data_IF_160519317341
#
_entry.id   IF_160519317341
#
_cell.length_a   1.000
_cell.length_b   1.000
_cell.length_c   1.000
_cell.angle_alpha   90.00
_cell.angle_beta   90.00
_cell.angle_gamma   90.00
#
_symmetry.space_group_name_H-M   'P 1'
#
loop_
_entity.id
_entity.type
_entity.pdbx_description
1 polymer ?
#
# COMPACT_ATOMS: atom_id res chain seq x y z
N UNK A 1 0.19 40.27 6.85
CA UNK A 1 -1.09 39.97 5.93
C UNK A 1 -0.94 38.72 6.44
N UNK A 2 -1.84 38.35 7.67
CA UNK A 2 -2.02 36.95 8.31
C UNK A 2 -2.45 36.20 7.12
N UNK A 3 -1.77 34.73 6.48
CA UNK A 3 -3.15 33.85 6.30
C UNK A 3 -2.86 32.91 7.10
N UNK A 4 -4.75 32.81 7.54
CA UNK A 4 -5.02 31.48 8.19
C UNK A 4 -5.03 30.54 7.38
N UNK A 5 -4.29 29.57 7.55
CA UNK A 5 -4.31 28.37 6.58
C UNK A 5 -6.25 27.69 5.83
N UNK A 6 -6.34 27.96 5.18
CA UNK A 6 -8.17 27.51 4.70
C UNK A 6 -8.33 26.37 5.47
N UNK A 7 -9.55 26.79 6.48
CA UNK A 7 -10.39 25.64 7.40
C UNK A 7 -10.54 24.44 6.39
N UNK A 8 -9.68 23.43 6.41
CA UNK A 8 -9.87 22.07 5.56
C UNK A 8 -10.67 21.20 6.89
N UNK A 9 -12.14 22.14 6.30
CA UNK A 9 -13.76 21.02 6.57
C UNK A 9 -13.01 19.65 6.57
N UNK A 10 -12.67 18.64 7.71
CA UNK A 10 -12.65 17.30 7.78
C UNK A 10 -14.41 16.93 7.45
N UNK A 11 -15.15 16.72 6.43
CA UNK A 11 -16.35 16.24 6.12
C UNK A 11 -16.80 15.33 6.68
N UNK A 12 -15.97 14.28 7.19
CA UNK A 12 -15.83 12.76 8.33
C UNK A 12 -14.71 12.71 8.88
N UNK A 13 -14.65 13.15 10.19
CA UNK A 13 -13.38 12.24 11.19
C UNK A 13 -13.28 11.06 11.21
N UNK A 14 -12.31 10.52 10.86
CA UNK A 14 -11.73 8.79 10.89
C UNK A 14 -12.26 7.96 11.83
N UNK A 15 -12.53 7.28 12.64
CA UNK A 15 -12.38 6.97 13.52
C UNK A 15 -11.19 6.30 13.76
N UNK A 16 -10.47 5.63 13.46
CA UNK A 16 -8.75 5.35 13.60
C UNK A 16 -8.26 6.77 13.85
N UNK A 17 -8.04 7.70 13.39
CA UNK A 17 -7.67 8.71 14.24
C UNK A 17 -6.82 8.86 15.56
N UNK A 18 -7.61 8.76 16.37
CA UNK A 18 -7.44 8.52 17.78
C UNK A 18 -6.36 6.99 18.23
N UNK A 19 -6.69 5.73 17.93
CA UNK A 19 -6.15 4.76 17.93
C UNK A 19 -4.98 4.61 17.18
N UNK A 20 -4.40 5.24 16.15
CA UNK A 20 -3.07 5.15 15.43
C UNK A 20 -2.38 6.41 16.19
N UNK A 21 -2.79 7.71 16.61
CA UNK A 21 -2.25 8.58 16.92
C UNK A 21 -1.85 8.03 18.83
N UNK A 22 -2.31 7.34 19.14
CA UNK A 22 -1.89 6.42 20.41
C UNK A 22 -0.73 5.84 20.47
N UNK A 23 -1.33 4.95 19.07
CA UNK A 23 0.32 3.98 19.23
C UNK A 23 1.26 4.51 18.57
N UNK A 24 1.12 5.64 17.65
CA UNK A 24 2.45 6.65 17.22
C UNK A 24 2.78 7.58 18.23
N UNK A 25 2.38 7.82 19.38
CA UNK A 25 2.72 8.65 20.43
C UNK A 25 3.70 7.81 21.13
N UNK A 26 3.11 6.45 21.61
CA UNK A 26 3.92 5.58 22.28
C UNK A 26 4.90 4.76 21.97
N UNK A 27 5.30 4.57 20.36
CA UNK A 27 5.76 4.07 19.32
C UNK A 27 6.14 5.11 17.74
N UNK A 28 7.08 6.09 18.06
CA UNK A 28 7.11 7.08 16.87
C UNK A 28 7.57 6.62 15.60
N UNK A 29 8.41 5.92 15.61
CA UNK A 29 8.69 5.19 14.40
C UNK A 29 8.83 3.72 14.14
N UNK A 30 8.89 3.09 12.98
CA UNK A 30 9.16 1.91 12.79
C UNK A 30 8.03 1.05 12.31
N UNK A 31 6.39 2.00 11.83
CA UNK A 31 5.35 1.31 11.68
C UNK A 31 5.91 1.05 10.01
N UNK A 32 5.12 -0.08 9.91
CA UNK A 32 4.55 0.06 8.35
C UNK A 32 2.75 0.13 8.03
N UNK A 33 2.44 0.17 7.26
CA UNK A 33 1.06 0.39 6.61
C UNK A 33 0.08 -0.95 7.55
N UNK A 34 1.49 -2.51 7.03
CA UNK A 34 0.17 -3.76 7.81
C UNK A 34 0.49 -4.11 9.21
N UNK A 35 1.70 -3.63 9.56
CA UNK A 35 2.11 -3.64 10.98
C UNK A 35 0.94 -2.85 11.94
N UNK A 36 1.05 -1.54 11.27
CA UNK A 36 -0.24 -0.96 11.96
C UNK A 36 -1.52 -1.97 11.55
N UNK A 37 -1.73 -1.69 10.68
CA UNK A 37 -3.07 -2.75 10.27
C UNK A 37 -3.46 -4.07 11.61
N UNK A 38 -2.22 -4.91 11.84
CA UNK A 38 -2.34 -5.76 12.54
C UNK A 38 -2.64 -5.54 14.08
N UNK A 39 -1.28 -4.50 14.59
CA UNK A 39 -2.28 -4.18 15.77
C UNK A 39 -3.35 -3.63 16.09
N UNK A 40 -3.77 -2.95 15.05
CA UNK A 40 -5.36 -2.73 15.22
C UNK A 40 -6.34 -3.57 15.39
N UNK A 41 -5.92 -4.15 14.56
CA UNK A 41 -7.27 -6.19 14.78
C UNK A 41 -6.95 -6.54 16.07
N UNK A 42 -5.83 -6.51 16.35
CA UNK A 42 -5.25 -7.25 17.55
C UNK A 42 -5.89 -6.45 18.64
N UNK A 43 -6.45 -5.69 18.59
CA UNK A 43 -6.75 -4.44 19.85
C UNK A 43 -8.07 -4.38 19.59
N UNK A 44 -8.84 -5.41 18.56
CA UNK A 44 -9.99 -5.34 18.09
C UNK A 44 -10.67 -3.62 18.09
N UNK A 45 -9.51 -2.68 17.44
CA UNK A 45 -9.67 -1.37 16.77
C UNK A 45 -10.31 -0.76 15.58
N UNK A 46 -9.88 -2.45 14.73
CA UNK A 46 -10.05 -2.09 13.14
C UNK A 46 -10.93 -3.92 13.30
N UNK A 47 -12.09 -3.76 12.65
CA UNK A 47 -13.02 -4.93 11.96
C UNK A 47 -12.97 -5.40 10.69
N UNK A 48 -13.67 -6.52 10.58
CA UNK A 48 -13.87 -7.16 9.15
C UNK A 48 -14.81 -5.91 8.68
N UNK A 49 -14.42 -5.27 7.58
CA UNK A 49 -15.39 -4.17 7.02
C UNK A 49 -16.03 -5.02 5.40
N UNK A 50 -15.72 -6.29 4.81
CA UNK A 50 -16.37 -6.39 3.91
C UNK A 50 -16.21 -8.13 4.26
N UNK A 51 -17.17 -9.34 3.27
CA UNK A 51 -17.76 -9.90 3.08
C UNK A 51 -16.53 -10.76 2.07
N UNK A 52 -16.18 -10.20 1.38
CA UNK A 52 -15.35 -10.54 0.37
C UNK A 52 -13.85 -9.61 0.82
N UNK A 53 -13.09 -10.47 0.82
CA UNK A 53 -11.74 -10.44 1.68
C UNK A 53 -10.66 -9.25 0.48
N UNK A 54 -11.36 -9.19 -0.36
CA UNK A 54 -10.00 -8.41 -1.37
C UNK A 54 -10.88 -6.62 -1.09
N UNK A 55 -12.27 -6.41 -0.99
CA UNK A 55 -12.88 -5.26 -0.48
C UNK A 55 -12.97 -4.98 0.62
N UNK A 56 -12.78 -6.28 1.98
CA UNK A 56 -12.12 -6.07 3.17
C UNK A 56 -10.42 -5.43 3.03
N UNK A 57 -9.95 -5.74 2.95
CA UNK A 57 -8.29 -5.52 2.31
C UNK A 57 -8.69 -3.95 2.09
N UNK A 58 -8.95 -4.20 1.00
CA UNK A 58 -9.11 -2.65 0.26
C UNK A 58 -9.74 -1.48 1.29
N UNK A 59 -11.08 -1.98 1.98
CA UNK A 59 -11.46 -0.99 2.34
C UNK A 59 -10.73 -0.79 3.91
N UNK A 60 -10.41 -1.47 4.17
CA UNK A 60 -9.20 -1.75 5.71
C UNK A 60 -7.86 -0.47 5.30
N UNK A 61 -6.83 -0.70 4.40
CA UNK A 61 -6.49 -0.04 3.35
C UNK A 61 -6.58 1.30 3.51
N UNK A 62 -7.97 1.72 3.04
CA UNK A 62 -8.09 2.74 2.67
C UNK A 62 -8.52 3.36 3.92
N UNK A 63 -9.12 2.98 4.87
CA UNK A 63 -9.32 3.76 6.17
C UNK A 63 -8.55 4.02 7.28
N UNK A 64 -7.32 3.12 6.98
CA UNK A 64 -6.03 3.84 7.72
C UNK A 64 -5.00 4.34 6.68
N UNK A 65 -4.97 4.81 5.92
CA UNK A 65 -3.89 5.88 4.76
C UNK A 65 -5.08 7.45 4.80
N UNK A 66 -6.74 6.95 4.91
CA UNK A 66 -7.00 8.26 5.07
C UNK A 66 -6.90 9.08 6.56
N UNK A 67 -6.84 8.08 7.65
CA UNK A 67 -6.69 8.30 8.85
C UNK A 67 -5.45 9.09 9.09
N UNK A 68 -4.46 7.77 8.50
CA UNK A 68 -2.69 8.47 8.46
C UNK A 68 -2.62 10.30 7.73
N UNK A 69 -3.64 10.48 6.89
CA UNK A 69 -3.49 11.77 6.20
C UNK A 69 -3.95 13.08 6.80
N UNK A 70 -5.51 12.18 7.29
CA UNK A 70 -5.74 13.58 8.42
C UNK A 70 -5.03 13.90 9.77
N UNK A 71 -3.97 12.86 10.10
CA UNK A 71 -3.15 12.93 11.16
C UNK A 71 -2.39 14.12 10.44
N UNK A 72 -2.05 13.70 9.97
CA UNK A 72 -0.82 14.70 9.12
C UNK A 72 -0.86 16.03 8.90
N UNK A 73 -2.09 16.21 8.67
CA UNK A 73 -2.79 17.70 8.44
C UNK A 73 -3.80 18.16 10.21
N UNK A 74 -3.77 17.48 11.03
CA UNK A 74 -3.56 17.91 12.24
C UNK A 74 -3.11 18.23 13.11
N UNK A 75 -1.57 17.44 13.22
CA UNK A 75 -0.79 17.84 13.73
C UNK A 75 0.57 18.57 13.37
N UNK A 76 0.45 18.85 11.71
CA UNK A 76 0.61 20.43 10.89
C UNK A 76 0.23 21.67 11.71
N UNK A 77 1.06 22.32 12.21
CA UNK A 77 2.78 22.12 11.90
C UNK A 77 3.33 22.38 13.00
N UNK A 78 2.71 21.59 13.93
CA UNK A 78 3.75 21.13 15.68
C UNK A 78 4.23 19.95 15.28
N UNK A 79 3.93 19.27 14.34
CA UNK A 79 4.97 17.78 14.32
C UNK A 79 4.60 17.48 12.36
N UNK A 80 5.53 16.76 11.99
CA UNK A 80 5.40 16.06 10.79
C UNK A 80 5.14 14.55 11.62
N UNK A 81 4.39 13.83 10.73
CA UNK A 81 3.24 12.76 10.60
C UNK A 81 4.22 12.60 8.88
N UNK A 82 5.35 11.47 8.71
CA UNK A 82 5.56 11.02 7.32
C UNK A 82 5.02 9.73 7.49
N UNK A 83 4.05 9.90 6.20
CA UNK A 83 2.89 8.76 5.62
C UNK A 83 3.68 8.14 4.36
N UNK A 84 4.52 7.22 4.81
CA UNK A 84 4.91 6.62 3.44
C UNK A 84 4.52 4.72 3.80
N UNK A 85 4.20 3.74 2.61
CA UNK A 85 3.11 2.73 2.92
C UNK A 85 4.40 1.77 4.27
N UNK A 86 5.47 1.93 3.87
CA UNK A 86 6.98 0.95 4.50
C UNK A 86 7.70 1.81 5.68
N UNK A 87 7.09 3.12 6.06
CA UNK A 87 7.83 4.16 6.59
C UNK A 87 6.96 5.36 7.44
N UNK A 88 6.17 4.77 7.91
CA UNK A 88 5.21 5.69 9.26
C UNK A 88 6.12 6.34 10.43
N UNK A 89 6.40 7.66 10.50
CA UNK A 89 7.39 7.89 11.92
C UNK A 89 6.26 9.52 12.05
N UNK A 90 6.18 9.50 13.25
CA UNK A 90 6.11 10.75 13.86
C UNK A 90 6.44 11.78 14.35
N UNK A 91 7.25 12.44 13.71
CA UNK A 91 8.44 13.52 13.86
C UNK A 91 8.06 15.08 14.78
N UNK A 92 8.60 14.91 15.41
CA UNK A 92 8.30 15.90 16.86
C UNK A 92 9.19 17.89 16.01
N UNK A 93 10.01 17.40 14.83
CA UNK A 93 10.33 18.50 14.50
C UNK A 93 9.59 18.61 12.88
N UNK A 94 9.58 19.78 12.22
CA UNK A 94 9.19 20.36 11.06
C UNK A 94 10.10 20.70 10.10
N UNK A 95 10.68 20.53 8.84
CA UNK A 95 11.81 20.83 8.35
C UNK A 95 10.64 21.77 7.30
N UNK A 96 11.73 22.87 6.58
CA UNK A 96 11.32 23.47 6.04
C UNK A 96 10.73 22.77 4.12
N UNK A 97 11.14 21.20 4.15
CA UNK A 97 10.81 20.51 3.45
C UNK A 97 9.07 20.07 3.18
N UNK A 98 9.21 20.18 4.70
CA UNK A 98 7.60 19.55 5.15
C UNK A 98 6.31 20.61 4.58
N UNK A 99 5.66 20.32 3.74
CA UNK A 99 4.96 21.17 3.03
C UNK A 99 3.20 20.56 2.75
N UNK A 100 2.20 20.70 3.68
CA UNK A 100 1.17 20.65 3.35
C UNK A 100 0.27 20.97 1.82
N UNK A 101 0.70 21.94 1.50
CA UNK A 101 0.61 22.68 0.48
C UNK A 101 1.28 21.81 -1.27
N UNK A 102 2.49 20.99 -0.91
CA UNK A 102 2.83 20.10 -2.04
C UNK A 102 1.65 19.21 -2.27
N UNK A 103 1.70 19.64 -3.40
CA UNK A 103 0.87 18.36 -4.19
C UNK A 103 0.93 16.72 -3.62
N UNK A 104 0.18 16.21 -3.56
CA UNK A 104 0.41 15.19 -3.21
C UNK A 104 -0.40 14.00 -3.42
N UNK A 105 -0.82 13.18 -4.64
CA UNK A 105 -2.23 12.86 -5.42
C UNK A 105 -2.30 11.75 -4.76
N UNK A 106 -1.45 11.10 -3.90
CA UNK A 106 -2.29 9.62 -2.61
C UNK A 106 -2.95 10.42 -1.56
N UNK A 107 -2.26 11.50 -0.86
CA UNK A 107 -3.07 12.15 -0.01
C UNK A 107 -4.39 12.88 -0.43
N UNK A 108 -4.31 13.19 -2.22
CA UNK A 108 -5.71 13.96 -2.56
C UNK A 108 -6.89 12.87 -2.18
N UNK A 109 -6.15 11.52 -3.10
CA UNK A 109 -6.93 10.44 -3.15
C UNK A 109 -7.44 9.73 -1.90
N UNK A 110 -6.59 9.39 -0.90
CA UNK A 110 -7.57 8.90 0.49
C UNK A 110 -8.07 10.18 1.03
N UNK A 111 -7.77 11.37 0.92
CA UNK A 111 -8.64 12.42 1.62
C UNK A 111 -10.54 12.18 1.52
N UNK A 112 -10.44 11.55 -0.18
CA UNK A 112 -11.72 11.69 -0.67
C UNK A 112 -12.77 10.55 -0.66
N UNK A 113 -13.64 10.59 0.48
CA UNK A 113 -14.38 9.66 1.09
C UNK A 113 -14.84 8.71 -0.24
N UNK A 114 -15.71 9.80 -1.93
CA UNK A 114 -15.68 8.73 -2.08
C UNK A 114 -15.29 7.39 -3.29
N UNK A 115 -13.68 7.62 -3.10
CA UNK A 115 -12.90 6.17 -2.77
C UNK A 115 -12.62 5.31 -2.20
N UNK A 116 -13.55 5.38 -1.25
CA UNK A 116 -14.20 4.65 -0.60
C UNK A 116 -15.33 2.96 -0.76
N UNK A 117 -15.84 3.50 -1.79
CA UNK A 117 -16.36 2.64 -2.36
C UNK A 117 -16.17 2.41 -3.57
N UNK A 118 -14.86 2.43 -4.25
CA UNK A 118 -14.32 1.92 -5.69
C UNK A 118 -14.32 0.65 -6.04
N UNK A 119 -14.86 0.60 -7.10
CA UNK A 119 -14.57 -0.57 -7.92
C UNK A 119 -13.86 -1.24 -7.87
N UNK A 120 -13.64 -2.55 -8.69
CA UNK A 120 -12.79 -3.62 -8.76
C UNK A 120 -11.63 -3.40 -9.43
N UNK A 121 -11.70 -2.58 -10.44
CA UNK A 121 -10.82 -2.15 -11.44
C UNK A 121 -10.18 -1.19 -10.90
N UNK A 122 -10.64 -0.06 -10.35
CA UNK A 122 -9.80 1.06 -9.48
C UNK A 122 -9.13 0.18 -7.83
N UNK A 123 -9.77 -0.86 -7.62
CA UNK A 123 -9.21 -0.94 -6.32
C UNK A 123 -7.44 -2.07 -7.06
N UNK A 124 -7.69 -2.76 -8.29
CA UNK A 124 -6.53 -3.35 -9.13
C UNK A 124 -5.56 -2.88 -9.11
N UNK A 125 -5.89 -1.63 -9.36
CA UNK A 125 -5.05 -0.20 -10.19
C UNK A 125 -3.99 0.41 -8.83
N UNK A 126 -4.90 0.22 -7.45
CA UNK A 126 -4.06 1.10 -6.13
C UNK A 126 -3.13 0.28 -5.75
N UNK A 127 -3.63 -1.07 -5.96
CA UNK A 127 -2.80 -1.93 -4.99
C UNK A 127 -1.38 -2.37 -6.40
N UNK A 128 -1.99 -2.39 -7.27
CA UNK A 128 -0.37 -1.68 -8.12
C UNK A 128 0.60 -1.18 -8.18
N UNK A 129 -0.25 0.44 -7.64
CA UNK A 129 0.84 1.53 -7.82
C UNK A 129 0.89 1.39 -6.45
N UNK A 130 0.40 1.00 -5.42
CA UNK A 130 1.03 0.44 -3.84
C UNK A 130 2.44 -0.56 -4.24
N UNK A 131 2.33 -1.20 -4.56
CA UNK A 131 3.33 -2.88 -4.91
C UNK A 131 4.61 -1.82 -5.87
N UNK A 132 4.53 -1.46 -7.33
CA UNK A 132 5.49 -0.62 -7.63
C UNK A 132 6.26 0.45 -6.51
N UNK A 133 5.51 0.99 -5.33
CA UNK A 133 6.75 1.71 -4.54
C UNK A 133 7.32 0.94 -3.48
N UNK A 134 6.47 -0.26 -3.51
CA UNK A 134 7.09 -0.80 -2.25
C UNK A 134 8.31 -1.64 -2.70
N UNK A 135 7.80 -1.91 -3.95
CA UNK A 135 9.46 -2.68 -4.63
C UNK A 135 10.93 -1.68 -4.73
N UNK A 136 10.05 -0.45 -4.98
CA UNK A 136 11.52 0.61 -5.73
C UNK A 136 11.88 0.92 -3.88
N UNK A 137 11.68 1.04 -2.64
CA UNK A 137 12.44 1.27 -1.63
C UNK A 137 12.95 -0.38 -1.19
N UNK A 138 12.24 -1.72 -1.45
CA UNK A 138 12.81 -2.22 -1.32
C UNK A 138 14.35 -2.94 -1.90
N UNK A 139 14.20 -2.83 -3.54
CA UNK A 139 15.48 -2.55 -4.20
C UNK A 139 16.61 -1.90 -3.84
N UNK A 140 16.62 -0.67 -3.15
CA UNK A 140 17.80 -0.56 -2.62
C UNK A 140 18.28 -0.39 -1.60
N UNK A 141 17.68 -1.67 -0.90
CA UNK A 141 18.58 -2.80 0.16
C UNK A 141 18.95 -3.86 -0.07
N UNK A 142 18.62 -4.45 -1.39
CA UNK A 142 19.25 -5.76 -2.51
C UNK A 142 19.51 -5.72 -3.53
N UNK A 143 20.91 -5.81 -3.38
CA UNK A 143 21.48 -6.46 -4.70
C UNK A 143 21.62 -7.92 -4.64
N UNK A 144 21.15 -8.59 -5.12
CA UNK A 144 21.32 -10.10 -4.84
C UNK A 144 19.96 -10.94 -5.37
N UNK A 145 19.69 -11.10 -6.18
CA UNK A 145 18.44 -11.47 -6.75
C UNK A 145 19.00 -12.79 -7.88
N UNK A 146 19.28 -13.86 -7.22
CA UNK A 146 19.74 -15.08 -8.51
C UNK A 146 18.65 -14.85 -9.84
N UNK A 147 19.18 -14.72 -10.82
CA UNK A 147 18.89 -14.64 -11.85
C UNK A 147 18.25 -15.81 -12.55
N UNK A 148 16.54 -15.86 -11.48
CA UNK A 148 16.03 -17.35 -12.31
C UNK A 148 15.36 -17.11 -13.76
N UNK A 149 15.47 -18.68 -14.11
CA UNK A 149 14.80 -18.74 -15.19
C UNK A 149 13.52 -17.99 -15.20
N UNK A 150 13.22 -18.12 -17.00
CA UNK A 150 11.47 -17.37 -17.23
C UNK A 150 10.75 -18.74 -16.32
N UNK A 151 11.42 -20.18 -16.95
CA UNK A 151 10.59 -21.17 -16.87
C UNK A 151 10.09 -21.25 -15.29
N UNK A 152 11.26 -21.13 -14.30
CA UNK A 152 11.79 -21.13 -12.91
C UNK A 152 10.07 -19.76 -12.45
N UNK A 153 9.93 -19.24 -13.25
CA UNK A 153 9.20 -18.18 -12.81
C UNK A 153 7.54 -18.50 -13.07
N UNK A 154 7.62 -19.42 -14.61
CA UNK A 154 6.10 -20.05 -14.74
C UNK A 154 5.63 -21.75 -14.26
N UNK A 155 6.93 -22.00 -13.51
CA UNK A 155 6.45 -22.99 -12.31
C UNK A 155 5.93 -21.83 -10.82
N UNK A 156 6.93 -21.16 -10.35
CA UNK A 156 6.63 -20.24 -9.44
C UNK A 156 4.63 -20.19 -9.08
N UNK A 157 4.51 -19.82 -10.42
CA UNK A 157 2.99 -19.45 -10.61
C UNK A 157 1.91 -20.81 -10.93
N UNK A 158 2.79 -21.70 -10.91
CA UNK A 158 1.82 -22.91 -10.96
C UNK A 158 1.04 -22.70 -12.74
N UNK A 159 1.64 -22.13 -13.31
CA UNK A 159 1.15 -22.08 -14.85
C UNK A 159 2.73 -23.29 -16.18
N UNK A 160 1.80 -23.17 -17.46
CA UNK A 160 2.71 -23.83 -17.96
C UNK A 160 3.10 -22.80 -18.49
N UNK A 161 4.63 -22.96 -19.33
CA UNK A 161 5.50 -21.62 -19.98
C UNK A 161 4.27 -21.63 -21.48
N UNK A 162 3.63 -22.08 -21.83
CA UNK A 162 2.73 -21.73 -22.71
C UNK A 162 1.58 -20.34 -22.51
N UNK A 163 1.45 -20.36 -20.64
CA UNK A 163 0.15 -19.92 -20.91
C UNK A 163 0.50 -18.18 -21.24
N UNK A 164 -0.64 -17.56 -21.58
CA UNK A 164 -0.79 -15.97 -22.17
C UNK A 164 -0.15 -15.07 -21.13
N UNK A 165 -0.59 -13.91 -21.83
CA UNK A 165 -0.67 -12.90 -20.51
C UNK A 165 -1.80 -12.42 -19.59
N UNK A 166 -2.98 -12.79 -20.55
CA UNK A 166 -4.44 -13.15 -19.71
C UNK A 166 -4.03 -13.73 -18.59
N UNK A 167 -3.62 -15.27 -18.88
CA UNK A 167 -3.34 -16.20 -17.69
C UNK A 167 -2.51 -15.51 -16.33
N UNK A 168 -1.70 -15.30 -16.98
CA UNK A 168 -0.44 -14.81 -16.15
C UNK A 168 -1.07 -13.91 -15.24
N UNK A 169 -1.65 -12.59 -15.54
CA UNK A 169 -2.45 -11.75 -15.05
C UNK A 169 -3.58 -12.27 -13.95
N UNK A 170 -3.89 -13.35 -14.49
CA UNK A 170 -5.46 -13.70 -13.56
C UNK A 170 -4.34 -14.54 -12.51
N UNK A 171 -3.34 -15.40 -12.79
CA UNK A 171 -2.94 -16.39 -11.85
C UNK A 171 -2.01 -15.50 -10.56
N UNK A 172 -1.59 -13.83 -10.96
CA UNK A 172 -0.72 -12.98 -10.20
C UNK A 172 -1.79 -12.98 -9.16
N UNK A 173 -3.15 -12.33 -9.56
CA UNK A 173 -4.36 -11.50 -8.62
C UNK A 173 -4.24 -12.62 -7.89
N UNK A 174 -4.65 -14.00 -8.05
CA UNK A 174 -4.94 -14.95 -6.63
C UNK A 174 -3.99 -15.09 -5.78
N UNK A 175 -2.68 -15.53 -6.21
CA UNK A 175 -1.34 -15.63 -5.71
C UNK A 175 -1.12 -14.03 -4.67
N UNK A 176 -1.11 -12.99 -5.74
CA UNK A 176 -1.13 -11.66 -4.51
C UNK A 176 -1.69 -11.50 -3.08
N UNK A 177 -2.80 -12.12 -3.76
CA UNK A 177 -4.01 -12.04 -2.80
C UNK A 177 -3.66 -13.01 -1.42
N UNK A 178 -3.32 -14.43 -2.43
CA UNK A 178 -3.40 -15.23 -1.25
C UNK A 178 -2.03 -15.18 -0.12
N UNK A 179 -0.97 -14.62 -1.04
CA UNK A 179 0.26 -14.16 0.12
C UNK A 179 0.94 -13.07 0.65
N UNK A 180 -0.29 -12.15 0.64
CA UNK A 180 -0.41 -10.68 1.10
C UNK A 180 -0.11 -10.44 2.34
N UNK A 181 1.15 -9.97 2.45
CA UNK A 181 1.60 -9.64 4.22
C UNK A 181 0.63 -9.10 5.24
N UNK A 182 -0.40 -8.13 4.41
CA UNK A 182 -1.67 -8.36 5.30
C UNK A 182 -2.90 -9.44 5.78
N UNK A 183 -2.53 -10.68 5.48
CA UNK A 183 -3.29 -11.49 5.49
C UNK A 183 -2.92 -12.28 6.49
N UNK A 184 -3.72 -13.26 7.52
CA UNK A 184 -3.20 -13.81 8.78
C UNK A 184 -2.35 -14.65 8.07
N UNK A 185 -2.01 -15.48 7.24
CA UNK A 185 -1.50 -16.82 6.64
C UNK A 185 -0.38 -15.61 5.45
N UNK A 186 -0.25 -14.69 4.95
CA UNK A 186 0.36 -14.15 4.57
C UNK A 186 1.90 -14.26 4.90
N UNK A 187 2.79 -13.75 3.77
CA UNK A 187 4.17 -14.16 3.70
C UNK A 187 5.16 -13.43 2.65
N UNK A 188 5.70 -11.63 3.31
CA UNK A 188 6.19 -10.75 2.39
C UNK A 188 7.37 -11.32 1.68
N UNK A 189 8.20 -12.28 2.81
CA UNK A 189 9.50 -13.03 1.16
C UNK A 189 8.67 -13.61 -0.56
N UNK A 190 7.58 -14.35 0.38
CA UNK A 190 6.73 -15.34 -0.68
C UNK A 190 6.43 -14.38 -2.00
N UNK A 191 5.47 -13.30 -1.13
CA UNK A 191 5.29 -12.18 -2.13
C UNK A 191 5.94 -11.33 -3.09
N UNK A 192 7.57 -11.22 -2.20
CA UNK A 192 8.28 -10.45 -3.18
C UNK A 192 9.21 -11.11 -4.03
N UNK A 193 9.04 -12.32 -4.11
CA UNK A 193 8.90 -13.10 -5.31
C UNK A 193 8.09 -13.81 -6.33
N UNK A 194 6.80 -13.70 -5.64
CA UNK A 194 5.57 -13.84 -6.89
C UNK A 194 5.77 -12.29 -7.25
N UNK A 195 5.80 -11.30 -6.95
CA UNK A 195 5.76 -10.15 -7.54
C UNK A 195 6.90 -9.60 -8.91
N UNK A 196 8.16 -10.06 -8.34
CA UNK A 196 9.45 -10.44 -9.66
C UNK A 196 9.20 -10.95 -10.18
N UNK A 197 8.55 -12.43 -10.19
CA UNK A 197 8.64 -13.51 -11.22
C UNK A 197 7.44 -12.72 -12.34
N UNK A 198 6.15 -12.35 -11.73
CA UNK A 198 5.26 -11.26 -12.50
C UNK A 198 5.49 -10.57 -13.13
N UNK A 199 6.83 -9.55 -13.15
CA UNK A 199 7.41 -8.41 -14.01
C UNK A 199 7.83 -9.05 -14.79
N UNK A 200 9.07 -10.49 -14.57
CA UNK A 200 9.46 -11.08 -15.51
C UNK A 200 8.80 -11.64 -16.57
N UNK A 201 7.84 -12.87 -15.99
CA UNK A 201 6.88 -12.89 -17.32
C UNK A 201 5.94 -11.87 -18.40
N UNK A 202 5.81 -10.92 -17.44
CA UNK A 202 4.96 -9.98 -18.46
C UNK A 202 5.85 -9.27 -19.67
N UNK A 203 7.08 -9.24 -19.00
CA UNK A 203 8.18 -8.18 -19.70
C UNK A 203 8.59 -9.18 -20.96
N UNK A 204 8.68 -10.34 -21.16
CA UNK A 204 8.99 -12.09 -21.58
C UNK A 204 7.70 -12.11 -22.61
N UNK A 205 6.66 -12.45 -22.32
CA UNK A 205 5.19 -12.31 -22.80
C UNK A 205 4.87 -11.07 -23.92
N UNK A 206 5.37 -10.05 -23.43
CA UNK A 206 5.23 -8.59 -24.42
C UNK A 206 6.45 -8.47 -25.41
N UNK A 207 7.62 -9.11 -24.93
CA UNK A 207 8.55 -8.94 -25.85
C UNK A 207 8.17 -10.12 -26.61
N UNK A 208 7.81 -11.13 -26.76
CA UNK A 208 7.67 -12.39 -27.76
C UNK A 208 6.06 -12.05 -28.33
N UNK A 209 5.37 -11.33 -28.06
CA UNK A 209 4.08 -10.66 -28.80
C UNK A 209 4.43 -9.98 -29.86
N UNK A 210 5.46 -9.33 -29.95
CA UNK A 210 5.72 -8.03 -30.74
C UNK A 210 6.19 -8.92 -32.44
N UNK A 211 5.08 -9.58 -33.01
CA UNK A 211 5.62 -10.09 -34.60
C UNK A 211 6.62 -8.75 -35.22
N UNK A 212 7.36 -8.71 -36.16
CA UNK A 212 8.60 -7.65 -37.07
C UNK A 212 7.32 -7.46 -37.92
#
# INVERSE_FOLDING_TARGET
MNHQPADIQLEHENPLIWPILSLLQHQPKGWMIHTLSQTLRDKKMLDTLDEDSNKDLFKRNFLLMNALYQLQILLFPKQWLQVEAMDIQLLNIVYQSHHLEKADPLREYYLDWHNYHADEDAIESLLHSFWKRYQQHINNETESIKSLSIDDDFALFELPNTASLPEVRKQWRRLALKWHPDRENGNSEKFKQLYNANQRLINHLKNTSQPY
#
